data_IF_181864830901
#
_entry.id   IF_181864830901
#
_cell.length_a   1.000
_cell.length_b   1.000
_cell.length_c   1.000
_cell.angle_alpha   90.00
_cell.angle_beta   90.00
_cell.angle_gamma   90.00
#
_symmetry.space_group_name_H-M   'P 1'
#
loop_
_entity.id
_entity.type
_entity.pdbx_description
1 polymer ?
#
# COMPACT_ATOMS: atom_id res chain seq x y z
N UNK A 1 10.36 9.31 13.23
CA UNK A 1 11.49 8.73 12.78
C UNK A 1 11.82 8.83 11.55
N UNK A 2 13.40 9.13 11.79
CA UNK A 2 13.95 9.21 10.30
C UNK A 2 14.47 7.48 9.94
N UNK A 3 14.38 7.15 8.20
CA UNK A 3 14.66 6.12 8.23
C UNK A 3 16.31 5.99 8.55
N UNK A 4 17.05 7.12 8.80
CA UNK A 4 18.20 7.14 9.75
C UNK A 4 18.76 6.37 10.69
N UNK A 5 17.41 6.70 11.44
CA UNK A 5 17.10 6.14 13.03
C UNK A 5 16.99 4.27 13.00
N UNK A 6 16.28 4.22 11.65
CA UNK A 6 15.95 2.78 11.93
C UNK A 6 17.10 1.80 11.14
N UNK A 7 18.42 2.75 10.58
CA UNK A 7 19.28 1.79 9.96
C UNK A 7 20.65 1.99 10.75
N UNK A 8 20.58 2.59 11.74
CA UNK A 8 21.65 3.14 13.00
C UNK A 8 21.27 1.60 13.54
N UNK A 9 20.29 0.76 13.81
CA UNK A 9 20.40 -0.72 14.51
C UNK A 9 21.33 -1.82 13.93
N UNK A 10 21.83 -1.25 12.61
CA UNK A 10 22.54 -2.28 11.88
C UNK A 10 24.19 -1.80 11.82
N UNK A 11 24.76 -1.05 12.93
CA UNK A 11 25.58 -0.47 13.13
C UNK A 11 26.28 -1.70 14.30
N UNK A 12 24.82 -2.11 15.32
CA UNK A 12 25.57 -3.19 16.28
C UNK A 12 25.86 -4.86 15.69
N UNK A 13 25.45 -4.55 14.70
CA UNK A 13 25.54 -5.68 13.56
C UNK A 13 27.14 -5.68 12.61
N UNK A 14 27.75 -5.15 13.42
CA UNK A 14 29.25 -4.62 13.19
C UNK A 14 30.33 -5.01 13.97
N UNK A 15 31.40 -5.66 13.95
CA UNK A 15 32.51 -5.90 14.52
C UNK A 15 33.61 -5.52 13.86
N UNK A 16 34.81 -4.44 14.34
CA UNK A 16 35.86 -4.01 14.11
C UNK A 16 37.20 -4.72 13.81
N UNK A 17 38.08 -4.43 12.84
CA UNK A 17 39.14 -5.97 13.27
C UNK A 17 40.12 -4.77 13.17
N UNK A 18 41.31 -4.34 13.48
CA UNK A 18 42.72 -3.78 12.85
C UNK A 18 43.99 -4.56 12.34
N UNK A 19 44.50 -4.45 10.90
CA UNK A 19 45.52 -4.80 10.41
C UNK A 19 46.64 -5.00 11.35
N UNK A 20 47.44 -6.51 11.03
CA UNK A 20 48.89 -6.36 12.16
C UNK A 20 49.92 -4.93 10.94
N UNK A 21 51.06 -4.71 11.74
CA UNK A 21 51.46 -3.98 11.00
C UNK A 21 51.91 -4.74 9.99
N UNK A 22 52.33 -5.77 9.81
CA UNK A 22 53.22 -6.12 8.65
C UNK A 22 52.02 -6.59 7.33
N UNK A 23 50.73 -6.07 7.70
CA UNK A 23 49.54 -6.82 6.48
C UNK A 23 49.99 -6.13 5.27
N UNK A 24 49.38 -6.30 4.06
CA UNK A 24 50.00 -6.30 2.52
C UNK A 24 49.31 -5.59 2.26
N UNK A 25 47.93 -4.78 2.60
CA UNK A 25 47.05 -4.01 2.69
C UNK A 25 47.35 -2.36 3.16
N UNK A 26 48.29 -1.84 2.53
CA UNK A 26 48.62 -0.74 2.82
C UNK A 26 47.45 1.03 3.31
N UNK A 27 46.49 0.62 2.39
CA UNK A 27 45.49 0.83 2.33
C UNK A 27 44.52 1.38 3.47
N UNK A 28 44.31 -0.18 4.03
CA UNK A 28 43.65 -0.32 5.23
C UNK A 28 44.45 0.02 6.43
N UNK A 29 45.61 0.26 6.87
CA UNK A 29 46.59 0.46 8.12
C UNK A 29 45.39 1.51 8.64
N UNK A 30 45.80 1.48 10.18
CA UNK A 30 45.15 2.17 10.81
C UNK A 30 43.90 3.04 10.93
N UNK A 31 43.12 1.82 10.21
CA UNK A 31 41.27 2.15 10.04
C UNK A 31 40.75 0.91 10.93
N UNK A 32 39.55 1.41 11.64
CA UNK A 32 39.02 0.39 12.09
C UNK A 32 37.96 -0.31 11.28
N UNK A 33 38.70 -1.91 10.67
CA UNK A 33 37.83 -2.62 9.42
C UNK A 33 36.45 -3.12 10.12
N UNK A 34 35.13 -3.09 9.38
CA UNK A 34 34.07 -3.39 9.81
C UNK A 34 33.88 -4.81 8.90
N UNK A 35 33.21 -5.63 9.85
CA UNK A 35 33.26 -7.08 9.27
C UNK A 35 31.76 -7.61 10.07
N UNK A 36 30.54 -7.77 9.20
CA UNK A 36 29.21 -7.77 9.31
C UNK A 36 29.27 -9.32 10.82
N UNK A 37 28.96 -9.46 11.82
CA UNK A 37 29.08 -10.53 12.96
C UNK A 37 28.81 -11.90 12.07
N UNK A 38 27.40 -11.74 11.46
CA UNK A 38 27.07 -12.88 11.02
C UNK A 38 28.48 -13.86 10.07
N UNK A 39 28.92 -12.89 9.42
CA UNK A 39 29.81 -13.45 8.61
C UNK A 39 30.95 -14.19 9.34
N UNK A 40 31.32 -13.09 10.76
CA UNK A 40 32.08 -14.22 11.19
C UNK A 40 32.39 -15.10 12.34
N UNK A 41 30.83 -15.26 12.50
CA UNK A 41 30.61 -16.64 13.23
C UNK A 41 30.71 -17.95 12.98
N UNK A 42 30.29 -17.94 10.93
CA UNK A 42 30.32 -18.65 10.51
C UNK A 42 32.09 -19.22 10.55
N UNK A 43 32.95 -18.08 10.41
CA UNK A 43 34.16 -18.24 10.40
C UNK A 43 35.18 -19.00 11.58
N UNK A 44 34.52 -18.34 12.94
CA UNK A 44 34.78 -18.36 14.53
C UNK A 44 34.30 -20.37 14.57
N UNK A 45 33.35 -20.86 14.24
CA UNK A 45 32.66 -22.10 14.63
C UNK A 45 33.37 -23.07 13.64
N UNK A 46 33.59 -22.95 12.43
CA UNK A 46 34.94 -23.39 11.67
C UNK A 46 36.46 -23.75 11.86
N UNK A 47 36.86 -23.19 13.00
CA UNK A 47 38.10 -22.65 13.89
C UNK A 47 39.23 -21.89 12.93
N UNK A 48 38.42 -21.44 11.89
CA UNK A 48 39.78 -21.00 10.60
C UNK A 48 39.30 -19.46 10.12
N UNK A 49 39.61 -18.98 11.22
CA UNK A 49 38.93 -17.04 11.03
C UNK A 49 40.09 -16.06 10.72
N UNK A 50 41.02 -16.76 10.47
CA UNK A 50 42.22 -16.07 9.62
C UNK A 50 42.70 -16.24 7.96
N UNK A 51 41.64 -17.47 8.00
CA UNK A 51 42.01 -17.43 6.38
C UNK A 51 40.42 -16.73 5.78
N UNK A 52 39.47 -16.81 6.30
CA UNK A 52 38.11 -16.48 6.00
C UNK A 52 37.96 -15.02 5.84
N UNK A 53 38.76 -14.10 6.49
CA UNK A 53 38.69 -12.57 6.65
C UNK A 53 39.41 -12.24 5.71
N UNK A 54 38.85 -11.85 4.34
CA UNK A 54 39.48 -11.66 3.17
C UNK A 54 39.13 -9.88 2.97
N UNK A 55 39.37 -9.72 1.72
CA UNK A 55 39.66 -8.16 1.47
C UNK A 55 37.58 -8.08 0.86
N UNK A 56 36.73 -8.52 0.63
CA UNK A 56 35.75 -8.86 -0.04
C UNK A 56 34.93 -8.68 1.59
N UNK A 57 34.97 -9.20 2.70
CA UNK A 57 34.54 -9.08 3.33
C UNK A 57 34.22 -7.63 3.95
N UNK A 58 35.80 -7.13 4.04
CA UNK A 58 35.91 -5.72 4.56
C UNK A 58 34.93 -4.71 3.60
N UNK A 59 35.15 -5.01 2.52
CA UNK A 59 34.86 -4.21 1.21
C UNK A 59 32.94 -3.99 1.74
N UNK A 60 32.37 -5.37 1.84
CA UNK A 60 31.12 -5.57 2.52
C UNK A 60 30.96 -4.65 3.52
N UNK A 61 31.52 -4.62 4.29
CA UNK A 61 31.36 -4.09 5.73
C UNK A 61 31.05 -2.80 5.76
N UNK A 62 32.43 -2.26 5.00
CA UNK A 62 32.62 -0.83 4.54
C UNK A 62 31.37 -0.14 3.92
N UNK A 63 30.44 -0.99 3.40
CA UNK A 63 29.52 -0.37 2.61
C UNK A 63 28.00 -0.50 3.52
N UNK A 64 28.03 -1.61 4.36
CA UNK A 64 27.21 -1.61 5.19
C UNK A 64 27.20 -0.82 6.64
N UNK A 65 28.56 -0.69 6.74
CA UNK A 65 28.53 0.57 7.98
C UNK A 65 27.81 2.26 6.88
N UNK A 66 28.09 2.59 6.53
CA UNK A 66 28.15 3.83 5.59
C UNK A 66 26.65 3.45 5.60
N UNK A 67 26.50 2.82 5.03
CA UNK A 67 24.61 2.36 4.71
C UNK A 67 23.96 2.45 6.24
N UNK A 68 24.57 1.89 7.43
CA UNK A 68 24.38 1.80 9.17
C UNK A 68 24.34 3.29 9.69
N UNK A 69 25.16 4.21 9.11
CA UNK A 69 25.44 5.45 9.62
C UNK A 69 25.92 6.21 8.96
N UNK A 70 25.65 7.18 8.04
CA UNK A 70 25.83 7.97 7.23
C UNK A 70 26.96 9.17 7.55
N UNK A 71 27.18 9.46 9.06
CA UNK A 71 27.75 10.50 9.52
C UNK A 71 28.95 9.65 10.35
N UNK A 72 29.45 8.36 10.43
CA UNK A 72 30.59 7.41 10.87
C UNK A 72 31.85 8.23 10.52
N UNK A 73 32.46 8.83 11.64
CA UNK A 73 33.60 9.66 11.33
C UNK A 73 34.53 8.93 10.16
N UNK A 74 34.95 7.84 10.03
CA UNK A 74 35.62 7.53 9.14
C UNK A 74 35.72 6.73 7.59
N UNK A 75 33.59 7.40 7.46
CA UNK A 75 33.27 6.73 5.68
C UNK A 75 33.84 7.70 5.06
N UNK A 76 34.84 8.48 5.08
CA UNK A 76 35.14 9.33 3.77
C UNK A 76 36.54 8.63 3.61
N UNK A 77 37.59 8.12 4.36
CA UNK A 77 38.38 7.12 4.30
C UNK A 77 37.77 5.69 4.23
N UNK A 78 36.87 5.12 3.90
CA UNK A 78 36.11 4.18 3.79
C UNK A 78 35.71 4.28 2.24
N UNK A 79 34.98 5.56 1.55
CA UNK A 79 34.67 5.21 0.26
C UNK A 79 36.16 5.54 -0.52
N UNK A 80 37.33 6.17 -0.03
CA UNK A 80 38.37 6.09 -0.62
C UNK A 80 39.47 4.92 -0.93
N UNK A 81 39.06 4.28 0.37
CA UNK A 81 39.07 2.40 -0.30
C UNK A 81 38.69 1.98 -1.06
N UNK A 82 37.36 1.64 -0.78
CA UNK A 82 35.93 1.35 -1.50
C UNK A 82 36.52 1.66 -3.13
N UNK A 83 36.75 2.80 -3.43
CA UNK A 83 37.26 3.03 -5.01
C UNK A 83 38.43 2.64 -5.34
N UNK A 84 39.40 2.38 -4.19
CA UNK A 84 40.79 1.95 -4.71
C UNK A 84 40.62 0.53 -5.09
N UNK A 85 40.24 0.03 -4.56
CA UNK A 85 40.31 -1.47 -4.48
C UNK A 85 38.75 -2.03 -5.94
N UNK A 86 37.66 -1.30 -6.08
CA UNK A 86 36.79 -1.70 -6.94
C UNK A 86 36.55 -0.97 -7.91
N UNK A 87 36.72 -1.41 -9.08
CA UNK A 87 36.01 -0.72 -10.56
C UNK A 87 34.93 0.89 -10.59
N UNK A 88 34.12 -0.29 -10.04
CA UNK A 88 32.67 0.76 -9.76
C UNK A 88 31.96 0.08 -8.12
N UNK A 89 31.58 1.05 -7.93
CA UNK A 89 31.51 0.78 -6.55
C UNK A 89 29.90 0.27 -6.49
N UNK A 90 29.23 0.85 -7.30
CA UNK A 90 27.37 0.96 -7.56
C UNK A 90 27.54 -0.48 -8.05
N UNK A 91 28.42 -1.21 -8.95
CA UNK A 91 28.21 -2.11 -9.52
C UNK A 91 28.46 -3.40 -8.62
N UNK A 92 29.31 -3.24 -7.98
CA UNK A 92 29.77 -4.62 -6.79
C UNK A 92 28.38 -4.56 -5.97
N UNK A 93 28.18 -3.20 -5.42
CA UNK A 93 27.22 -3.21 -4.03
C UNK A 93 25.91 -4.01 -4.83
N UNK A 94 25.69 -3.78 -6.06
CA UNK A 94 24.24 -4.09 -6.84
C UNK A 94 24.70 -6.11 -7.11
N UNK A 95 25.57 -6.23 -7.42
CA UNK A 95 25.65 -7.79 -7.90
C UNK A 95 25.88 -8.24 -6.43
N UNK A 96 26.53 -7.88 -5.50
CA UNK A 96 26.48 -8.62 -3.74
C UNK A 96 25.23 -8.23 -2.89
N UNK A 97 24.47 -7.69 -3.48
CA UNK A 97 23.39 -7.51 -2.58
C UNK A 97 22.12 -8.53 -3.48
N UNK A 98 21.83 -8.55 -5.03
CA UNK A 98 21.55 -9.96 -5.22
C UNK A 98 21.75 -11.34 -5.01
N UNK A 99 23.15 -11.72 -4.80
CA UNK A 99 23.87 -12.53 -4.34
C UNK A 99 23.48 -12.89 -2.99
N UNK A 100 22.91 -12.16 -2.03
CA UNK A 100 22.38 -12.24 -0.51
C UNK A 100 20.85 -12.22 0.32
N UNK A 101 20.24 -11.55 -1.09
CA UNK A 101 19.03 -11.41 -0.77
C UNK A 101 17.94 -12.21 -0.07
N UNK A 102 18.22 -13.53 -0.85
CA UNK A 102 17.47 -14.20 -0.40
C UNK A 102 17.43 -15.28 1.06
N UNK A 103 18.92 -15.03 1.40
CA UNK A 103 19.59 -15.58 2.70
C UNK A 103 19.82 -14.07 4.06
N UNK A 104 20.15 -13.20 3.50
CA UNK A 104 20.17 -12.12 4.26
C UNK A 104 19.32 -10.67 3.81
N UNK A 105 18.54 -10.92 3.29
CA UNK A 105 17.21 -9.26 3.04
C UNK A 105 17.82 -8.21 3.52
N UNK A 106 18.32 -7.85 4.83
CA UNK A 106 18.53 -6.92 6.05
C UNK A 106 19.62 -6.52 5.29
N UNK A 107 20.68 -7.54 5.27
CA UNK A 107 21.98 -7.15 4.78
C UNK A 107 22.08 -6.50 3.27
N UNK A 108 21.75 -7.14 2.25
CA UNK A 108 21.51 -6.70 1.20
C UNK A 108 21.20 -5.44 1.12
N UNK A 109 20.06 -5.07 1.83
CA UNK A 109 18.75 -3.84 2.11
C UNK A 109 20.04 -2.56 2.11
N UNK A 110 20.92 -2.67 3.63
CA UNK A 110 21.88 -2.01 4.26
C UNK A 110 22.74 -1.80 3.21
N UNK A 111 23.46 -2.65 2.67
CA UNK A 111 24.63 -2.64 1.54
C UNK A 111 24.46 -1.67 0.57
N UNK A 112 23.43 -2.01 0.34
CA UNK A 112 22.51 -0.94 -1.45
C UNK A 112 22.64 0.38 -0.89
N UNK A 113 22.00 0.50 0.42
CA UNK A 113 21.88 2.01 0.96
C UNK A 113 23.26 2.26 0.91
N UNK A 114 24.27 1.76 1.64
CA UNK A 114 25.61 2.66 1.69
C UNK A 114 26.45 3.08 0.14
N UNK A 115 25.74 1.96 -1.54
CA UNK A 115 26.45 2.60 -2.57
C UNK A 115 25.37 3.82 -2.53
N UNK A 116 24.03 3.61 -2.62
CA UNK A 116 23.30 4.93 -2.78
C UNK A 116 23.56 5.75 -1.90
N UNK A 117 24.64 6.18 -0.32
CA UNK A 117 24.92 6.88 -0.18
C UNK A 117 26.39 7.58 -0.67
N UNK A 118 27.09 6.75 -1.46
CA UNK A 118 28.06 7.39 -1.69
C UNK A 118 27.93 7.71 -3.60
N UNK A 119 27.12 7.63 -3.89
CA UNK A 119 26.35 7.88 -5.42
C UNK A 119 25.03 7.81 -5.69
N UNK A 120 24.38 8.53 -5.47
CA UNK A 120 22.81 8.94 -5.60
C UNK A 120 22.21 9.04 -6.99
N UNK A 121 23.35 9.18 -7.71
CA UNK A 121 23.01 9.44 -9.19
C UNK A 121 23.14 8.51 -10.03
N UNK A 122 23.60 7.40 -9.82
CA UNK A 122 23.71 6.02 -10.23
C UNK A 122 22.45 5.35 -10.41
N UNK A 123 21.73 5.04 -11.26
CA UNK A 123 20.07 5.17 -11.57
C UNK A 123 20.20 3.57 -11.14
N UNK A 124 20.81 2.46 -10.92
CA UNK A 124 20.57 1.64 -11.04
C UNK A 124 21.16 0.71 -9.42
N UNK A 125 21.55 1.41 -8.50
CA UNK A 125 21.76 1.33 -7.27
C UNK A 125 20.80 2.20 -6.79
N UNK A 126 19.92 3.05 -7.10
CA UNK A 126 19.22 3.84 -6.31
C UNK A 126 17.77 3.10 -6.98
N UNK A 127 17.56 2.31 -8.23
CA UNK A 127 16.77 1.65 -8.29
C UNK A 127 16.50 0.33 -7.12
N UNK A 128 18.10 -0.64 -7.39
CA UNK A 128 17.76 -1.49 -6.51
C UNK A 128 17.66 -1.43 -5.14
N UNK A 129 17.84 -0.31 -4.56
CA UNK A 129 17.91 0.49 -3.34
C UNK A 129 16.36 0.50 -2.53
N UNK A 130 15.50 1.12 -3.93
CA UNK A 130 14.41 1.30 -3.36
C UNK A 130 13.82 0.57 -4.22
N UNK A 131 14.02 -0.45 -4.84
CA UNK A 131 12.54 -2.02 -4.94
C UNK A 131 13.38 -2.41 -3.67
N UNK A 132 14.18 -3.13 -2.73
CA UNK A 132 14.26 -3.38 -1.69
C UNK A 132 13.65 -2.95 -0.67
N UNK A 133 13.57 -1.55 -0.45
CA UNK A 133 13.41 -0.45 0.71
C UNK A 133 11.56 -0.70 0.56
N UNK A 134 10.87 -0.59 -0.01
CA UNK A 134 9.49 -0.47 0.15
C UNK A 134 8.58 -1.83 0.62
N UNK A 135 8.86 -3.25 0.00
CA UNK A 135 8.39 -4.17 0.71
C UNK A 135 8.91 -4.32 1.97
N UNK A 136 9.83 -3.25 2.35
CA UNK A 136 10.00 -3.78 4.27
C UNK A 136 9.15 -3.09 4.97
N UNK A 137 8.16 -1.88 4.77
CA UNK A 137 7.31 -1.62 5.03
C UNK A 137 5.99 -2.40 5.26
N UNK A 138 6.29 -3.70 4.57
CA UNK A 138 5.05 -4.71 5.33
C UNK A 138 5.44 -5.85 6.41
N UNK A 139 6.67 -5.82 6.67
CA UNK A 139 6.80 -6.69 7.94
C UNK A 139 6.32 -5.98 8.90
N UNK A 140 5.87 -7.35 9.88
CA UNK A 140 5.22 -6.95 10.98
C UNK A 140 5.41 -6.06 11.96
N UNK A 141 6.90 -6.08 12.23
CA UNK A 141 6.96 -4.98 13.36
C UNK A 141 7.42 -4.42 12.76
N UNK A 142 7.54 -3.81 11.69
CA UNK A 142 8.12 -2.20 11.30
C UNK A 142 6.63 -1.29 11.76
N UNK A 143 7.53 -0.30 12.59
CA UNK A 143 6.66 1.13 12.30
C UNK A 143 7.11 2.25 11.62
N UNK A 144 7.73 2.43 11.02
CA UNK A 144 8.11 3.25 10.10
C UNK A 144 7.58 3.06 8.43
N UNK A 145 6.66 1.73 8.48
CA UNK A 145 6.13 1.66 7.17
C UNK A 145 6.03 3.16 6.09
N UNK A 146 5.35 3.95 6.26
CA UNK A 146 5.17 5.16 5.71
C UNK A 146 6.47 6.27 5.25
N UNK A 147 7.28 6.13 6.19
CA UNK A 147 8.69 6.33 5.73
C UNK A 147 9.88 5.83 4.02
N UNK A 148 9.24 4.42 4.90
CA UNK A 148 10.10 3.50 3.86
C UNK A 148 9.52 3.44 2.19
N UNK A 149 7.83 3.52 2.25
CA UNK A 149 7.51 3.62 0.91
C UNK A 149 7.53 4.84 0.61
N UNK A 150 7.59 6.04 1.38
CA UNK A 150 7.80 7.77 0.74
C UNK A 150 8.99 7.42 0.24
N UNK A 151 10.41 7.22 1.10
CA UNK A 151 11.98 7.14 0.28
C UNK A 151 11.85 6.19 -0.95
N UNK A 152 11.12 5.14 -1.31
CA UNK A 152 11.62 4.42 -2.30
C UNK A 152 10.69 5.05 -3.23
N UNK A 153 9.10 5.49 -3.37
CA UNK A 153 8.51 6.33 -4.42
C UNK A 153 9.23 7.63 -4.44
N UNK A 154 9.82 8.40 -3.95
CA UNK A 154 10.87 9.50 -4.12
C UNK A 154 12.04 9.46 -4.94
N UNK A 155 12.47 7.99 -4.25
CA UNK A 155 13.91 7.60 -5.54
C UNK A 155 13.45 7.22 -7.06
N UNK A 156 12.72 6.31 -6.87
CA UNK A 156 12.13 5.97 -8.46
C UNK A 156 11.48 7.15 -8.96
N UNK A 157 10.65 8.10 -8.33
CA UNK A 157 10.36 9.41 -8.96
C UNK A 157 11.26 10.08 -9.42
N UNK A 158 12.15 10.35 -8.97
CA UNK A 158 13.47 10.87 -9.06
C UNK A 158 14.59 10.29 -10.20
N UNK A 159 14.46 9.20 -10.45
CA UNK A 159 15.38 8.09 -11.73
C UNK A 159 13.98 8.50 -12.93
N UNK A 160 12.78 8.68 -12.68
CA UNK A 160 12.45 8.79 -13.81
C UNK A 160 12.08 10.14 -14.26
N UNK A 161 12.22 10.90 -13.96
CA UNK A 161 12.35 12.83 -13.65
C UNK A 161 13.91 12.72 -14.97
N UNK A 162 14.83 12.14 -14.24
CA UNK A 162 16.01 11.96 -14.79
C UNK A 162 16.53 11.34 -16.50
N UNK A 163 15.58 10.32 -16.66
CA UNK A 163 15.87 9.11 -17.32
C UNK A 163 14.64 8.68 -17.75
N UNK A 164 13.63 9.21 -18.87
CA UNK A 164 12.22 9.03 -18.88
C UNK A 164 12.37 7.65 -19.70
N UNK A 165 13.03 7.35 -20.41
CA UNK A 165 13.18 5.72 -20.43
C UNK A 165 13.45 4.36 -19.82
N UNK A 166 13.82 4.95 -18.77
CA UNK A 166 13.77 3.68 -17.63
C UNK A 166 12.84 2.91 -16.85
N UNK A 167 12.40 1.78 -18.28
CA UNK A 167 11.32 1.46 -18.26
C UNK A 167 10.70 0.04 -16.20
N UNK A 168 11.83 -0.18 -16.26
CA UNK A 168 11.85 -1.02 -14.70
C UNK A 168 11.32 0.10 -13.67
N UNK A 169 11.71 1.68 -13.40
CA UNK A 169 11.36 2.18 -12.64
C UNK A 169 9.78 2.69 -12.39
N UNK A 170 9.52 2.28 -13.81
CA UNK A 170 7.60 2.70 -14.13
C UNK A 170 7.26 1.83 -13.24
N UNK A 171 7.46 0.45 -13.79
CA UNK A 171 7.28 -0.75 -13.37
C UNK A 171 7.19 -0.97 -12.15
N UNK A 172 8.26 -0.61 -10.94
CA UNK A 172 8.19 -0.77 -9.81
C UNK A 172 7.39 -0.02 -8.86
N UNK A 173 7.45 1.43 -9.52
CA UNK A 173 5.56 2.86 -9.26
C UNK A 173 5.06 1.90 -9.46
N UNK A 174 4.26 1.50 -10.44
CA UNK A 174 3.30 -0.04 -10.63
C UNK A 174 2.70 -0.93 -9.56
N UNK A 175 4.12 -1.13 -9.44
CA UNK A 175 3.89 -2.44 -8.15
C UNK A 175 3.50 -1.55 -6.60
N UNK A 176 4.01 -0.62 -6.71
CA UNK A 176 3.78 -0.08 -4.86
C UNK A 176 2.46 0.54 -5.34
N UNK A 177 1.72 1.20 -6.24
CA UNK A 177 0.64 2.08 -6.22
C UNK A 177 -0.47 0.79 -6.45
N UNK A 178 -0.26 -0.34 -7.16
CA UNK A 178 -1.24 -1.02 -6.93
C UNK A 178 -1.15 -2.21 -5.60
N UNK A 179 -0.19 -1.82 -4.89
CA UNK A 179 0.12 -2.20 -3.53
C UNK A 179 -0.44 -1.26 -2.04
N UNK A 180 -0.63 -0.18 -2.62
CA UNK A 180 -1.52 0.92 -2.29
C UNK A 180 -2.61 0.79 -2.29
N UNK A 181 -3.55 0.12 -2.94
CA UNK A 181 -4.72 0.07 -3.88
C UNK A 181 -5.36 1.30 -4.28
N UNK A 182 -3.89 1.77 -4.99
CA UNK A 182 -4.09 3.35 -5.96
C UNK A 182 -4.06 2.99 -7.54
N UNK A 183 -4.61 1.81 -7.89
CA UNK A 183 -4.77 1.49 -8.99
C UNK A 183 -4.78 1.96 -10.56
N UNK A 184 -5.46 3.40 -10.68
CA UNK A 184 -5.56 4.09 -11.42
C UNK A 184 -4.06 4.80 -11.54
N UNK A 185 -3.46 4.87 -10.47
CA UNK A 185 -1.81 5.52 -10.91
C UNK A 185 -1.31 4.42 -10.93
N UNK A 186 -1.21 2.97 -10.63
CA UNK A 186 -0.52 2.07 -10.78
C UNK A 186 -0.63 1.72 -12.13
N UNK A 187 -2.07 1.53 -12.93
CA UNK A 187 -1.85 1.49 -14.36
C UNK A 187 -1.60 2.48 -15.17
N UNK A 188 -1.62 3.60 -15.07
CA UNK A 188 -0.69 4.72 -15.59
C UNK A 188 0.49 4.24 -15.65
N UNK A 189 1.15 3.89 -14.55
CA UNK A 189 2.54 3.22 -13.91
C UNK A 189 3.31 2.14 -15.32
N UNK A 190 2.38 1.29 -15.50
CA UNK A 190 2.44 0.07 -16.16
C UNK A 190 2.47 0.41 -17.38
N UNK A 191 1.88 1.82 -17.89
CA UNK A 191 1.36 1.65 -19.58
C UNK A 191 2.79 2.44 -19.91
N UNK A 192 2.77 3.05 -18.69
CA UNK A 192 4.09 3.89 -19.31
C UNK A 192 5.73 3.12 -19.28
N UNK A 193 5.90 1.75 -18.54
CA UNK A 193 6.91 0.83 -18.44
C UNK A 193 6.52 0.21 -19.85
N UNK A 194 5.01 -0.52 -19.99
CA UNK A 194 5.13 -1.27 -21.28
C UNK A 194 5.42 -0.57 -22.37
N UNK A 195 5.08 0.67 -22.83
CA UNK A 195 5.31 1.94 -23.30
C UNK A 195 7.12 1.89 -23.89
N UNK A 196 7.98 1.49 -22.77
CA UNK A 196 9.17 1.95 -23.17
C UNK A 196 10.32 0.71 -23.31
N UNK A 197 9.64 -0.24 -22.63
CA UNK A 197 10.78 -1.63 -22.64
C UNK A 197 9.92 -2.37 -24.20
N UNK A 198 11.44 -2.77 -24.61
CA UNK A 198 11.46 -3.47 -25.48
C UNK A 198 11.85 -5.00 -25.58
N UNK A 199 12.06 -5.65 -24.54
CA UNK A 199 11.74 -7.28 -23.98
C UNK A 199 10.55 -7.75 -24.29
N UNK A 200 10.04 -8.33 -25.37
CA UNK A 200 8.93 -8.85 -25.07
C UNK A 200 8.57 -10.04 -23.56
N UNK A 201 9.14 -10.62 -22.95
CA UNK A 201 9.28 -10.93 -21.87
C UNK A 201 8.83 -9.65 -20.42
N UNK A 202 9.31 -8.98 -20.79
CA UNK A 202 9.18 -7.65 -19.82
C UNK A 202 7.57 -7.10 -19.75
N UNK A 203 7.38 -6.99 -21.16
CA UNK A 203 6.42 -6.38 -21.88
C UNK A 203 4.97 -7.51 -21.43
N UNK A 204 4.84 -8.69 -21.26
CA UNK A 204 3.96 -10.07 -21.03
C UNK A 204 3.71 -9.60 -19.23
N UNK A 205 5.31 -9.86 -18.78
CA UNK A 205 5.08 -9.52 -17.22
C UNK A 205 3.87 -8.31 -16.92
N UNK A 206 5.06 -7.16 -17.83
CA UNK A 206 3.50 -5.78 -17.74
C UNK A 206 2.22 -5.95 -17.67
N UNK A 207 2.23 -6.95 -18.98
CA UNK A 207 0.60 -6.72 -19.30
C UNK A 207 -0.80 -7.63 -18.44
N UNK A 208 1.07 -8.68 -17.79
CA UNK A 208 -0.30 -9.60 -17.11
C UNK A 208 -0.38 -8.53 -15.22
N UNK A 209 0.63 -8.00 -14.89
CA UNK A 209 -0.03 -6.96 -13.85
C UNK A 209 -1.13 -6.06 -14.23
N UNK A 210 -1.22 -5.43 -15.25
CA UNK A 210 -2.15 -4.52 -15.74
C UNK A 210 -3.65 -5.76 -15.72
N UNK A 211 -3.79 -7.13 -16.37
CA UNK A 211 -4.36 -7.79 -16.10
C UNK A 211 -5.05 -8.14 -14.92
N UNK A 212 -4.42 -8.10 -13.97
CA UNK A 212 -4.42 -8.08 -12.40
C UNK A 212 -5.55 -7.18 -11.60
N UNK A 213 -4.55 -6.03 -12.28
CA UNK A 213 -5.35 -4.91 -11.30
C UNK A 213 -6.67 -4.05 -12.04
N UNK A 214 -6.76 -3.78 -13.86
CA UNK A 214 -7.78 -3.39 -14.65
C UNK A 214 -9.27 -3.06 -13.75
N UNK A 215 -9.54 -4.23 -13.30
CA UNK A 215 -11.12 -4.04 -12.81
C UNK A 215 -10.86 -3.25 -11.42
N UNK A 216 -10.31 -3.26 -10.95
CA UNK A 216 -10.13 -2.44 -9.67
C UNK A 216 -9.35 -1.20 -10.34
N UNK A 217 -9.06 -0.84 -11.44
CA UNK A 217 -8.85 0.64 -11.83
C UNK A 217 -10.00 0.98 -12.35
N UNK A 218 -10.73 0.18 -12.95
CA UNK A 218 -12.51 0.60 -13.77
C UNK A 218 -13.26 1.24 -12.74
N UNK A 219 -13.29 0.15 -11.32
CA UNK A 219 -13.88 0.33 -10.06
C UNK A 219 -13.17 1.99 -9.87
N UNK A 220 -11.87 2.42 -9.53
CA UNK A 220 -11.59 3.27 -9.41
C UNK A 220 -11.76 4.35 -10.09
N UNK A 221 -12.27 4.56 -11.38
CA UNK A 221 -12.27 5.50 -11.94
C UNK A 221 -13.81 5.55 -12.31
N UNK A 222 -14.77 4.59 -11.60
CA UNK A 222 -16.09 4.75 -11.99
C UNK A 222 -16.49 5.72 -10.78
N UNK A 223 -15.90 5.09 -9.58
CA UNK A 223 -16.05 6.00 -8.07
C UNK A 223 -15.38 7.65 -8.66
N UNK A 224 -14.22 8.12 -9.17
CA UNK A 224 -14.00 8.95 -9.35
C UNK A 224 -15.68 9.96 -10.56
N UNK A 225 -15.93 9.18 -10.95
CA UNK A 225 -17.29 9.88 -12.06
C UNK A 225 -18.31 9.55 -11.07
N UNK A 226 -18.61 8.88 -9.67
CA UNK A 226 -19.48 8.98 -8.93
C UNK A 226 -18.90 10.52 -8.03
N UNK A 227 -18.00 10.73 -7.99
CA UNK A 227 -17.59 11.86 -6.79
C UNK A 227 -17.81 13.17 -7.93
N UNK A 228 -17.64 12.79 -8.79
CA UNK A 228 -18.06 14.42 -9.85
C UNK A 228 -19.60 14.26 -10.14
N UNK A 229 -20.63 13.47 -9.26
CA UNK A 229 -21.35 13.62 -10.18
C UNK A 229 -22.19 13.05 -11.51
N UNK A 230 -20.57 12.33 -12.56
CA UNK A 230 -21.00 11.99 -13.50
C UNK A 230 -21.20 10.22 -13.58
N UNK A 231 -22.66 10.61 -13.11
CA UNK A 231 -23.11 9.62 -12.87
C UNK A 231 -23.81 8.01 -14.37
N UNK A 232 -23.55 9.16 -15.73
CA UNK A 232 -23.86 7.94 -16.38
C UNK A 232 -22.86 7.21 -17.30
N UNK A 233 -21.36 8.40 -16.99
CA UNK A 233 -20.09 7.52 -17.02
C UNK A 233 -19.21 6.66 -16.05
N UNK A 234 -20.03 6.69 -15.05
CA UNK A 234 -19.79 5.78 -13.70
C UNK A 234 -20.64 4.57 -14.51
N UNK A 235 -21.93 4.34 -14.72
CA UNK A 235 -22.81 3.16 -15.46
C UNK A 235 -22.21 2.72 -16.27
N UNK A 236 -21.91 3.14 -17.32
CA UNK A 236 -21.03 2.49 -18.54
C UNK A 236 -19.75 2.01 -18.06
N UNK A 237 -18.95 2.79 -17.59
CA UNK A 237 -17.45 1.82 -16.89
C UNK A 237 -18.06 0.31 -15.97
N UNK A 238 -18.78 0.82 -14.81
CA UNK A 238 -19.70 -0.49 -14.31
C UNK A 238 -20.18 -1.86 -15.23
N UNK A 239 -20.93 -0.95 -15.73
CA UNK A 239 -21.73 -1.95 -17.18
C UNK A 239 -20.65 -2.95 -17.50
N UNK A 240 -19.49 -2.26 -18.09
CA UNK A 240 -18.81 -3.01 -18.93
C UNK A 240 -17.82 -4.25 -17.85
N UNK A 241 -17.31 -3.54 -16.64
CA UNK A 241 -16.66 -4.59 -15.81
C UNK A 241 -17.92 -5.86 -15.62
N UNK A 242 -19.18 -5.45 -15.75
CA UNK A 242 -20.26 -6.52 -14.97
C UNK A 242 -20.80 -7.45 -16.33
N UNK A 243 -20.17 -6.85 -17.41
CA UNK A 243 -20.31 -7.87 -18.72
C UNK A 243 -19.36 -8.95 -18.61
N UNK A 244 -18.18 -8.69 -17.83
CA UNK A 244 -17.07 -9.68 -17.63
C UNK A 244 -16.98 -10.38 -17.10
N UNK A 245 -16.98 -9.85 -15.31
CA UNK A 245 -17.05 -10.67 -13.77
C UNK A 245 -18.19 -10.05 -13.18
N UNK A 246 -18.80 -11.12 -12.54
CA UNK A 246 -20.12 -10.52 -11.58
C UNK A 246 -19.53 -10.09 -10.54
N UNK A 247 -19.40 -9.08 -9.74
CA UNK A 247 -18.47 -8.01 -8.64
C UNK A 247 -19.78 -7.93 -7.81
N UNK A 248 -19.74 -7.88 -6.67
CA UNK A 248 -20.66 -7.02 -5.44
C UNK A 248 -20.58 -5.69 -5.55
N UNK A 249 -18.87 -5.57 -5.19
CA UNK A 249 -18.56 -3.96 -5.33
C UNK A 249 -19.56 -2.94 -6.39
N UNK A 250 -18.79 -3.65 -7.98
CA UNK A 250 -19.44 -3.00 -9.05
C UNK A 250 -21.30 -2.70 -8.84
N UNK A 251 -21.52 -3.88 -8.72
CA UNK A 251 -23.11 -3.94 -8.66
C UNK A 251 -23.63 -2.82 -7.55
N UNK A 252 -23.05 -2.65 -6.37
CA UNK A 252 -23.29 -1.63 -5.25
C UNK A 252 -22.83 -0.68 -5.92
N UNK A 253 -22.22 0.13 -6.27
CA UNK A 253 -21.70 1.21 -7.09
C UNK A 253 -22.90 1.63 -8.24
N UNK A 254 -22.83 0.24 -9.20
CA UNK A 254 -23.88 1.13 -9.82
C UNK A 254 -24.98 0.99 -9.75
N UNK A 255 -25.52 0.16 -8.68
CA UNK A 255 -27.31 0.60 -7.72
C UNK A 255 -26.84 2.45 -7.16
N UNK A 256 -25.57 2.82 -6.74
CA UNK A 256 -25.14 3.83 -5.74
C UNK A 256 -25.53 4.87 -7.28
N UNK A 257 -24.79 4.92 -8.44
CA UNK A 257 -24.94 5.95 -9.87
C UNK A 257 -26.67 6.08 -9.85
N UNK A 258 -27.79 5.08 -10.33
CA UNK A 258 -28.42 4.66 -10.35
C UNK A 258 -29.27 5.41 -9.47
N UNK A 259 -29.11 5.43 -8.33
CA UNK A 259 -30.15 6.09 -7.21
C UNK A 259 -29.72 7.39 -7.64
N UNK A 260 -28.92 7.82 -7.65
CA UNK A 260 -28.62 9.60 -7.63
C UNK A 260 -29.07 9.77 -8.96
N UNK A 261 -29.17 9.06 -9.65
CA UNK A 261 -30.23 10.03 -11.32
C UNK A 261 -31.94 9.43 -11.07
N UNK A 262 -31.90 9.38 -9.82
CA UNK A 262 -33.51 8.87 -9.52
C UNK A 262 -34.22 7.24 -10.35
N UNK A 263 -33.28 7.18 -10.95
CA UNK A 263 -33.79 5.61 -11.27
C UNK A 263 -33.79 4.35 -10.46
N UNK A 264 -34.91 4.16 -9.84
CA UNK A 264 -34.76 3.74 -8.42
C UNK A 264 -34.85 1.87 -8.87
N UNK A 265 -35.86 1.95 -9.90
CA UNK A 265 -35.93 0.62 -10.34
C UNK A 265 -34.84 0.04 -10.49
N UNK A 266 -33.61 0.83 -11.35
CA UNK A 266 -32.70 -0.22 -12.18
C UNK A 266 -31.56 -0.15 -10.63
N UNK A 267 -32.13 0.92 -9.87
CA UNK A 267 -30.91 1.26 -8.23
C UNK A 267 -31.18 -0.45 -7.64
N UNK A 268 -32.42 -0.72 -7.42
CA UNK A 268 -32.96 -1.80 -6.59
C UNK A 268 -32.49 -2.93 -7.39
N UNK A 269 -32.37 -3.08 -8.71
CA UNK A 269 -32.19 -4.07 -9.29
C UNK A 269 -30.73 -5.33 -9.17
N UNK A 270 -29.79 -3.29 -9.11
CA UNK A 270 -28.25 -3.43 -8.66
C UNK A 270 -27.25 -3.84 -7.53
N UNK A 271 -28.34 -3.29 -6.41
CA UNK A 271 -28.09 -3.61 -5.22
C UNK A 271 -28.92 -5.28 -4.54
N UNK A 272 -29.39 -5.24 -5.23
CA UNK A 272 -30.01 -6.47 -5.23
C UNK A 272 -29.01 -8.00 -5.52
N UNK A 273 -28.13 -7.63 -6.58
CA UNK A 273 -27.39 -8.44 -7.21
C UNK A 273 -26.00 -8.20 -6.40
N UNK A 274 -25.75 -6.96 -5.55
CA UNK A 274 -24.91 -6.72 -4.83
C UNK A 274 -24.90 -8.03 -3.85
N UNK A 275 -25.64 -7.88 -2.90
CA UNK A 275 -26.27 -9.18 -2.09
C UNK A 275 -26.16 -10.43 -2.55
N UNK A 276 -26.35 -10.76 -3.51
CA UNK A 276 -26.59 -11.77 -4.21
C UNK A 276 -25.27 -12.49 -4.81
N UNK A 277 -24.55 -11.13 -4.75
CA UNK A 277 -22.72 -12.12 -4.94
C UNK A 277 -22.00 -11.96 -3.73
N UNK A 278 -22.95 -11.72 -2.76
CA UNK A 278 -22.05 -11.90 -1.16
C UNK A 278 -21.90 -10.41 -0.64
N UNK A 279 -22.34 -9.17 -1.28
CA UNK A 279 -22.01 -8.06 -0.44
C UNK A 279 -22.25 -7.83 0.90
N UNK A 280 -21.83 -7.64 2.30
CA UNK A 280 -22.20 -7.77 3.08
C UNK A 280 -21.92 -6.23 3.90
N UNK A 281 -22.33 -5.55 4.08
CA UNK A 281 -22.06 -3.83 5.18
C UNK A 281 -22.86 -3.31 4.53
N UNK A 282 -22.85 -2.16 6.05
CA UNK A 282 -24.25 -1.53 6.54
C UNK A 282 -24.64 -0.15 5.42
N UNK A 283 -23.87 0.46 4.54
CA UNK A 283 -24.06 1.13 3.24
C UNK A 283 -25.26 0.54 2.58
N UNK A 284 -24.62 -0.80 2.10
CA UNK A 284 -25.61 -1.60 1.22
C UNK A 284 -26.72 -1.48 1.69
N UNK A 285 -27.45 -2.20 2.97
CA UNK A 285 -28.74 -2.06 3.56
C UNK A 285 -29.12 -0.94 3.89
N UNK A 286 -28.36 0.00 3.63
CA UNK A 286 -29.37 1.49 3.82
C UNK A 286 -29.58 2.43 3.00
N UNK A 287 -28.72 2.11 1.81
CA UNK A 287 -28.90 2.81 0.23
C UNK A 287 -30.05 1.82 -0.63
N UNK A 288 -30.13 0.55 -0.31
CA UNK A 288 -31.00 -0.94 -0.79
C UNK A 288 -32.77 -0.29 -0.23
N UNK A 289 -32.72 -0.19 1.00
CA UNK A 289 -33.64 0.45 1.20
C UNK A 289 -34.37 1.40 1.03
N UNK A 290 -33.25 2.36 0.89
CA UNK A 290 -33.52 4.20 0.57
C UNK A 290 -34.40 4.07 -1.03
N UNK A 291 -33.54 2.75 -1.89
CA UNK A 291 -33.80 3.28 -2.96
C UNK A 291 -35.12 2.46 -3.51
N UNK A 292 -35.45 1.21 -2.38
CA UNK A 292 -36.70 0.69 -2.04
C UNK A 292 -38.09 1.46 -2.33
N UNK A 293 -37.89 2.42 -0.76
CA UNK A 293 -39.12 3.25 -0.58
C UNK A 293 -39.07 4.72 -1.18
N UNK A 294 -38.12 4.91 -2.23
CA UNK A 294 -38.42 5.87 -3.06
C UNK A 294 -39.16 5.00 -4.12
N UNK A 295 -39.09 4.44 -4.13
CA UNK A 295 -39.73 3.75 -5.33
C UNK A 295 -41.14 2.84 -4.45
N UNK A 296 -41.07 3.65 -3.75
CA UNK A 296 -42.34 3.20 -2.90
C UNK A 296 -42.99 1.95 -2.78
N UNK A 297 -42.04 0.68 -2.57
CA UNK A 297 -41.73 -0.54 -2.10
C UNK A 297 -41.64 -0.69 -0.53
N UNK A 298 -42.23 0.12 0.17
CA UNK A 298 -42.15 0.56 1.65
C UNK A 298 -42.17 -0.88 2.42
N UNK A 299 -42.49 -1.53 2.00
CA UNK A 299 -42.55 -2.82 3.23
C UNK A 299 -41.34 -3.94 2.95
N UNK A 300 -40.91 -4.07 1.62
CA UNK A 300 -39.78 -4.24 1.27
C UNK A 300 -38.40 -3.22 1.99
N UNK A 301 -38.59 -2.21 2.07
CA UNK A 301 -37.34 -1.58 2.82
C UNK A 301 -37.63 -1.83 4.03
N UNK A 302 -38.43 -1.97 4.63
CA UNK A 302 -38.67 -2.57 6.39
C UNK A 302 -38.06 -3.64 6.22
N UNK A 303 -38.48 -4.53 5.31
CA UNK A 303 -37.78 -6.11 5.07
C UNK A 303 -35.83 -6.06 5.33
N UNK A 304 -35.34 -5.39 4.41
CA UNK A 304 -33.68 -5.09 3.91
C UNK A 304 -33.37 -4.36 5.02
N UNK A 305 -34.23 -3.35 5.67
CA UNK A 305 -33.63 -2.48 6.65
C UNK A 305 -33.46 -3.52 8.12
N UNK A 306 -34.61 -4.21 8.37
CA UNK A 306 -34.80 -5.50 9.10
C UNK A 306 -33.35 -6.69 9.59
N UNK A 307 -32.95 -6.95 8.08
CA UNK A 307 -32.42 -7.83 7.70
C UNK A 307 -30.57 -7.38 7.92
N UNK A 308 -30.50 -5.74 7.72
CA UNK A 308 -29.25 -4.89 7.91
C UNK A 308 -29.22 -4.90 9.31
N UNK A 309 -30.07 -4.53 10.18
CA UNK A 309 -30.30 -4.59 11.55
C UNK A 309 -29.85 -5.95 12.72
N UNK A 310 -30.25 -6.70 12.37
CA UNK A 310 -29.48 -8.58 12.06
C UNK A 310 -27.85 -8.17 12.22
N UNK A 311 -27.55 -8.07 11.32
CA UNK A 311 -26.30 -7.77 10.99
C UNK A 311 -25.20 -6.72 12.20
N UNK A 312 -26.32 -5.66 11.68
CA UNK A 312 -25.61 -4.30 12.08
C UNK A 312 -26.40 -4.12 13.12
N UNK A 313 -26.79 -4.61 14.88
CA UNK A 313 -27.73 -3.99 15.29
C UNK A 313 -27.72 -2.30 16.00
N UNK A 314 -26.36 -2.20 16.18
CA UNK A 314 -26.16 -0.73 16.81
C UNK A 314 -25.74 0.16 15.66
N UNK A 315 -26.05 0.12 14.23
CA UNK A 315 -26.17 1.01 13.55
C UNK A 315 -26.81 2.37 13.19
N UNK A 316 -26.90 3.52 13.81
CA UNK A 316 -27.70 4.36 13.76
C UNK A 316 -28.43 5.06 12.29
N UNK A 317 -27.56 4.63 11.74
CA UNK A 317 -28.56 4.90 10.28
C UNK A 317 -29.34 4.36 9.78
N UNK A 318 -29.03 3.26 10.02
CA UNK A 318 -30.19 2.17 10.09
C UNK A 318 -31.32 1.90 10.74
N UNK A 319 -31.05 2.12 11.87
CA UNK A 319 -32.22 2.79 12.98
C UNK A 319 -32.95 3.56 12.69
N UNK A 320 -32.73 4.68 12.42
CA UNK A 320 -32.65 5.69 11.66
C UNK A 320 -33.88 5.98 10.44
N UNK A 321 -33.91 5.14 9.81
CA UNK A 321 -34.32 4.67 8.50
C UNK A 321 -35.39 3.94 8.76
N UNK A 322 -35.15 2.38 9.74
CA UNK A 322 -36.59 1.69 10.34
C UNK A 322 -37.61 2.92 11.03
N UNK A 323 -37.14 3.82 11.72
CA UNK A 323 -37.86 4.36 12.44
C UNK A 323 -39.18 5.80 11.19
N UNK A 324 -38.09 6.08 10.04
CA UNK A 324 -38.79 7.21 9.12
C UNK A 324 -39.71 6.27 8.09
N UNK A 325 -39.52 4.46 8.38
CA UNK A 325 -40.36 3.83 6.94
C UNK A 325 -41.57 2.82 8.31
N UNK A 326 -41.52 2.89 9.28
CA UNK A 326 -42.23 2.49 10.04
C UNK A 326 -43.16 4.11 10.33
N UNK A 327 -42.80 4.96 10.35
CA UNK A 327 -43.38 6.17 10.36
C UNK A 327 -44.52 6.56 9.28
N UNK A 328 -44.14 6.32 7.80
CA UNK A 328 -44.58 6.29 7.11
C UNK A 328 -45.69 5.05 6.86
N UNK A 329 -45.60 3.71 7.49
CA UNK A 329 -46.63 2.93 7.47
C UNK A 329 -47.82 3.27 8.56
N UNK A 330 -47.46 4.08 9.62
CA UNK A 330 -48.33 4.61 10.77
C UNK A 330 -48.00 3.39 12.06
N UNK A 331 -46.78 2.80 11.65
CA UNK A 331 -46.36 1.76 12.75
C UNK A 331 -46.33 2.79 14.29
N UNK A 332 -46.99 3.90 14.83
CA UNK A 332 -47.03 4.56 16.01
C UNK A 332 -45.60 3.61 16.62
N UNK A 333 -46.62 2.84 17.49
CA UNK A 333 -45.73 2.08 18.74
C UNK A 333 -44.69 1.03 18.48
N UNK A 334 -44.23 0.96 17.06
CA UNK A 334 -42.99 0.99 16.80
C UNK A 334 -41.96 1.90 16.51
N UNK A 335 -42.75 2.59 16.05
CA UNK A 335 -41.72 4.06 16.10
C UNK A 335 -41.33 4.55 17.39
N UNK A 336 -42.37 4.92 18.34
CA UNK A 336 -41.82 4.84 19.58
C UNK A 336 -41.37 4.11 20.56
N UNK A 337 -40.78 3.06 20.02
CA UNK A 337 -39.98 1.96 20.73
C UNK A 337 -38.51 2.16 20.39
N UNK A 338 -38.39 2.12 18.74
CA UNK A 338 -37.84 2.28 17.85
C UNK A 338 -36.62 3.41 18.36
N UNK A 339 -37.32 4.81 18.48
CA UNK A 339 -36.62 6.34 18.93
C UNK A 339 -36.11 5.85 19.97
N UNK A 340 -36.88 5.47 21.18
CA UNK A 340 -36.24 5.27 22.62
C UNK A 340 -34.74 4.41 22.59
N UNK A 341 -34.82 3.28 21.56
CA UNK A 341 -33.93 2.68 21.60
C UNK A 341 -32.57 3.19 21.01
N UNK A 342 -33.16 3.92 19.81
CA UNK A 342 -31.65 4.57 19.06
C UNK A 342 -31.08 5.55 20.05
N UNK A 343 -32.17 5.94 20.94
CA UNK A 343 -31.36 7.39 21.81
C UNK A 343 -30.39 7.17 23.16
N UNK A 344 -30.41 5.70 23.10
CA UNK A 344 -29.52 5.18 23.80
C UNK A 344 -28.25 4.69 23.39
N UNK A 345 -27.79 4.53 21.85
CA UNK A 345 -26.63 4.99 21.05
C UNK A 345 -25.41 5.37 21.67
N UNK A 346 -24.16 5.61 22.08
CA UNK A 346 -23.01 6.16 22.18
C UNK A 346 -22.55 6.81 21.31
N UNK A 347 -22.78 6.43 19.42
CA UNK A 347 -21.88 6.96 18.72
C UNK A 347 -23.32 7.86 17.41
N UNK A 348 -24.13 8.86 18.22
CA UNK A 348 -25.49 9.31 17.51
C UNK A 348 -24.56 10.78 17.33
N UNK A 349 -24.94 10.99 15.80
CA UNK A 349 -24.94 13.01 15.26
C UNK A 349 -25.81 13.42 15.66
N UNK A 350 -25.35 14.86 16.24
CA UNK A 350 -26.20 15.35 16.39
C UNK A 350 -27.19 15.79 14.99
N UNK A 351 -27.14 15.59 14.16
CA UNK A 351 -28.28 15.58 13.47
C UNK A 351 -29.40 14.56 13.45
N UNK A 352 -29.50 13.04 13.94
CA UNK A 352 -29.86 12.02 13.99
C UNK A 352 -31.25 12.77 15.31
N UNK A 353 -30.56 13.19 16.54
CA UNK A 353 -30.55 13.45 17.52
C UNK A 353 -31.63 14.40 17.67
N UNK A 354 -31.17 15.83 16.50
CA UNK A 354 -31.95 16.99 16.16
C UNK A 354 -33.68 16.59 15.29
N UNK A 355 -33.55 15.52 14.33
CA UNK A 355 -34.31 15.12 13.64
C UNK A 355 -35.30 14.15 14.58
N UNK A 356 -35.05 13.11 15.74
CA UNK A 356 -35.59 12.85 16.22
C UNK A 356 -37.02 13.50 17.45
N UNK A 357 -35.95 14.56 17.93
CA UNK A 357 -36.51 15.94 18.30
C UNK A 357 -37.73 16.67 17.46
N UNK A 358 -37.64 16.66 16.27
CA UNK A 358 -38.58 17.26 15.56
C UNK A 358 -39.56 16.13 15.48
N UNK A 359 -39.01 14.88 14.78
CA UNK A 359 -40.53 13.52 14.71
C UNK A 359 -41.21 13.78 15.70
N UNK A 360 -40.70 14.17 17.10
CA UNK A 360 -41.47 13.68 18.63
C UNK A 360 -42.50 14.92 18.30
N UNK A 361 -41.82 16.24 18.19
CA UNK A 361 -43.09 17.33 18.19
C UNK A 361 -44.09 17.16 17.12
N UNK A 362 -43.75 16.78 15.70
CA UNK A 362 -44.94 16.56 14.85
C UNK A 362 -45.59 15.75 14.72
N UNK A 363 -44.83 14.71 15.27
CA UNK A 363 -46.08 13.47 15.41
C UNK A 363 -46.98 13.41 16.87
N UNK A 364 -46.40 13.95 18.05
CA UNK A 364 -46.74 13.93 19.13
C UNK A 364 -46.75 12.14 19.72
N UNK A 365 -45.31 12.36 19.42
CA UNK A 365 -44.98 10.48 19.97
C UNK A 365 -43.99 10.81 21.46
#
# INVERSE_FOLDING_TARGET
MRLDDYFRKYVDKLGYIELKENASYEKLKDLPLPIYLKDMKEGLENGDMANKINLDLILQGMLINIGADKDFLHNYEYINVLNHYLKEVSEYASQKAISIMEEDYDKALVLLRGAYIIDPEEKFTAYNYARLLWPKAYEEDIKEKDDFVREALRILQEIIGKEEDFAIAYYELGNIYANLGEYLKARNYYNNALSKTTSSIAQDEVRDRLREINDNADIEEALYFIGKSNYNEAIIKLTEILSKHKRADAYYYLGVAYQNLGQYENSIIAFSNSLSEGAEFRELYNDYAISLYLNKEIEKALTIIREGLKKYPEDPRLSYNKIQINLSLGNIPEVKKDMDNLLTFDDLTDEIVENLAIMKEQFHL
#
